data_IF_076170605498
#
_entry.id   IF_076170605498
#
_cell.length_a   1.000
_cell.length_b   1.000
_cell.length_c   1.000
_cell.angle_alpha   90.00
_cell.angle_beta   90.00
_cell.angle_gamma   90.00
#
_symmetry.space_group_name_H-M   'P 1'
#
loop_
_entity.id
_entity.type
_entity.pdbx_description
1 polymer ?
#
# COMPACT_ATOMS: atom_id res chain seq x y z
N UNK A 1 35.34 6.76 41.35
CA UNK A 1 34.75 7.81 40.27
C UNK A 1 33.38 7.71 39.84
N UNK A 2 32.41 7.97 40.35
CA UNK A 2 31.34 7.21 39.61
C UNK A 2 30.87 7.62 38.94
N UNK A 3 31.19 6.78 37.10
CA UNK A 3 30.39 7.52 35.96
C UNK A 3 28.49 7.38 36.13
N UNK A 4 28.08 8.45 36.43
CA UNK A 4 26.42 8.69 36.65
C UNK A 4 25.86 7.92 35.61
N UNK A 5 25.58 6.45 36.24
CA UNK A 5 24.74 5.37 35.09
C UNK A 5 23.90 6.72 34.22
N UNK A 6 23.30 7.32 34.14
CA UNK A 6 22.54 8.04 32.97
C UNK A 6 23.50 8.74 32.36
N UNK A 7 24.54 9.40 32.44
CA UNK A 7 25.60 10.06 31.02
C UNK A 7 26.13 8.76 30.59
N UNK A 8 26.10 7.28 31.28
CA UNK A 8 26.85 6.06 30.29
C UNK A 8 25.63 5.81 29.57
N UNK A 9 24.10 5.43 30.05
CA UNK A 9 23.33 5.49 29.23
C UNK A 9 22.63 6.32 27.95
N UNK A 10 23.12 7.64 28.34
CA UNK A 10 23.22 9.00 27.28
C UNK A 10 23.88 8.64 26.18
N UNK A 11 25.28 8.03 26.27
CA UNK A 11 26.31 8.49 25.12
C UNK A 11 26.38 6.93 24.87
N UNK A 12 25.93 5.52 25.41
CA UNK A 12 25.98 4.57 25.07
C UNK A 12 24.77 3.87 24.28
N UNK A 13 23.46 4.66 24.61
CA UNK A 13 22.34 4.05 24.04
C UNK A 13 21.88 5.03 23.53
N UNK A 14 21.55 6.41 24.15
CA UNK A 14 20.35 7.24 23.44
C UNK A 14 20.90 8.37 22.58
N UNK A 15 22.19 8.58 22.37
CA UNK A 15 23.11 8.99 20.80
C UNK A 15 22.99 8.25 19.87
N UNK A 16 23.70 7.03 19.91
CA UNK A 16 23.66 5.97 19.38
C UNK A 16 22.36 5.37 18.64
N UNK A 17 21.06 5.64 19.08
CA UNK A 17 19.55 4.55 18.85
C UNK A 17 18.79 6.33 18.08
N UNK A 18 19.53 7.05 18.52
CA UNK A 18 18.96 9.26 18.09
C UNK A 18 19.58 9.15 16.94
N UNK A 19 21.26 8.56 16.37
CA UNK A 19 21.97 8.58 14.89
C UNK A 19 21.35 7.52 14.24
N UNK A 20 20.62 6.66 14.93
CA UNK A 20 20.19 5.15 13.66
C UNK A 20 19.03 5.94 13.18
N UNK A 21 18.15 6.45 14.15
CA UNK A 21 16.88 7.25 13.81
C UNK A 21 16.85 7.99 12.69
N UNK A 22 17.62 8.49 12.97
CA UNK A 22 17.82 10.33 11.82
C UNK A 22 19.02 9.84 10.94
N UNK A 23 19.30 8.56 10.54
CA UNK A 23 20.00 7.80 9.78
C UNK A 23 18.92 6.94 8.37
N UNK A 24 18.28 5.91 9.47
CA UNK A 24 16.88 5.26 9.13
C UNK A 24 15.97 6.42 8.36
N UNK A 25 15.57 7.55 8.78
CA UNK A 25 14.74 8.67 8.18
C UNK A 25 15.36 9.32 7.03
N UNK A 26 16.76 9.66 7.53
CA UNK A 26 17.49 10.61 6.16
C UNK A 26 17.55 9.65 4.56
N UNK A 27 17.80 8.27 5.06
CA UNK A 27 17.70 7.24 3.92
C UNK A 27 16.41 6.60 3.26
N UNK A 28 15.36 6.39 4.30
CA UNK A 28 14.05 6.44 3.67
C UNK A 28 13.77 7.78 2.90
N UNK A 29 14.13 8.84 3.33
CA UNK A 29 13.68 10.45 3.00
C UNK A 29 14.29 10.98 1.95
N UNK A 30 15.54 10.12 1.10
CA UNK A 30 16.15 10.26 0.01
C UNK A 30 15.61 11.13 -1.09
N UNK A 31 16.26 11.95 -1.78
CA UNK A 31 16.03 13.45 -2.56
C UNK A 31 15.15 12.34 -3.55
N UNK A 32 15.71 11.18 -3.95
CA UNK A 32 15.01 10.11 -5.52
C UNK A 32 13.65 9.46 -4.52
N UNK A 33 13.39 9.28 -3.66
CA UNK A 33 11.81 8.82 -2.73
C UNK A 33 11.10 10.12 -2.75
N UNK A 34 11.60 11.02 -2.19
CA UNK A 34 11.51 12.73 -2.72
C UNK A 34 10.87 12.98 -3.79
N UNK A 35 11.53 12.85 -5.42
CA UNK A 35 10.69 12.80 -6.10
C UNK A 35 10.14 11.85 -6.76
N UNK A 36 10.16 10.56 -5.98
CA UNK A 36 8.32 10.18 -6.50
C UNK A 36 7.23 10.40 -5.60
N UNK A 37 7.26 11.48 -4.70
CA UNK A 37 6.23 12.41 -4.46
C UNK A 37 5.18 12.99 -5.76
N UNK A 38 6.37 13.32 -6.79
CA UNK A 38 5.89 14.17 -8.25
C UNK A 38 4.76 12.88 -8.36
N UNK A 39 4.84 11.97 -8.40
CA UNK A 39 3.88 11.01 -9.22
C UNK A 39 2.71 11.49 -8.74
N UNK A 40 2.16 12.04 -6.98
CA UNK A 40 0.97 12.63 -7.16
C UNK A 40 0.08 13.68 -8.15
N UNK A 41 1.11 14.20 -9.14
CA UNK A 41 0.35 14.94 -10.19
C UNK A 41 -0.65 14.09 -11.00
N UNK A 42 -0.84 12.88 -10.73
CA UNK A 42 -1.68 11.70 -11.30
C UNK A 42 -2.80 11.63 -10.47
N UNK A 43 -2.90 12.37 -9.16
CA UNK A 43 -4.09 12.33 -8.31
C UNK A 43 -5.22 13.55 -9.38
N UNK A 44 -6.45 13.01 -8.98
CA UNK A 44 -7.38 13.85 -9.26
C UNK A 44 -7.40 15.47 -7.98
N UNK A 45 -7.20 16.49 -9.60
CA UNK A 45 -7.58 17.64 -8.88
C UNK A 45 -8.38 18.41 -9.60
N UNK A 46 -8.62 19.73 -8.97
CA UNK A 46 -9.95 20.17 -9.85
C UNK A 46 -9.27 21.09 -11.07
N UNK A 47 -8.20 21.51 -10.74
CA UNK A 47 -7.44 21.98 -12.08
C UNK A 47 -5.80 21.56 -11.93
N UNK A 48 -5.32 21.28 -13.01
CA UNK A 48 -3.81 21.45 -13.24
C UNK A 48 -3.24 22.75 -14.03
N UNK A 49 -1.96 22.90 -13.64
CA UNK A 49 -1.27 24.02 -13.99
C UNK A 49 -0.55 23.17 -15.12
N UNK A 50 0.48 23.91 -15.95
CA UNK A 50 1.05 24.01 -17.00
C UNK A 50 2.44 23.33 -16.44
N UNK A 51 2.53 23.65 -15.06
CA UNK A 51 3.34 22.84 -14.11
C UNK A 51 3.68 21.43 -13.77
N UNK A 52 2.20 21.31 -14.10
CA UNK A 52 2.19 20.06 -13.50
C UNK A 52 2.10 19.11 -15.04
N UNK A 53 2.11 20.04 -16.48
CA UNK A 53 2.39 19.38 -17.27
C UNK A 53 4.14 18.99 -17.30
N UNK A 54 4.61 20.13 -17.51
CA UNK A 54 6.28 19.77 -17.51
C UNK A 54 6.59 18.94 -16.42
N UNK A 55 5.88 18.77 -15.24
CA UNK A 55 6.74 17.22 -13.99
C UNK A 55 6.09 16.10 -14.81
N UNK A 56 5.23 16.31 -15.54
CA UNK A 56 5.23 14.67 -16.42
C UNK A 56 5.63 14.36 -17.02
N UNK A 57 6.11 15.56 -17.70
CA UNK A 57 7.32 15.27 -18.97
C UNK A 57 8.87 14.89 -18.42
N UNK A 58 9.03 15.53 -17.23
CA UNK A 58 10.45 15.28 -16.51
C UNK A 58 9.94 13.49 -15.95
N UNK A 59 9.10 12.88 -15.43
CA UNK A 59 8.35 12.29 -14.99
C UNK A 59 8.81 10.82 -15.98
N UNK A 60 8.07 10.79 -17.36
CA UNK A 60 8.21 10.59 -18.09
C UNK A 60 9.63 10.34 -19.00
N UNK A 61 10.29 11.19 -18.81
CA UNK A 61 11.96 10.85 -19.18
C UNK A 61 12.40 10.10 -18.18
N UNK A 62 12.11 10.41 -16.59
CA UNK A 62 12.86 9.64 -15.79
C UNK A 62 12.53 8.10 -15.58
N UNK A 63 11.33 7.24 -16.18
CA UNK A 63 10.80 6.30 -15.91
C UNK A 63 10.50 5.55 -17.69
N UNK A 64 11.37 6.19 -18.59
CA UNK A 64 11.83 5.76 -19.76
C UNK A 64 11.45 4.32 -20.32
N UNK A 65 12.20 3.47 -19.05
CA UNK A 65 12.43 2.25 -19.17
C UNK A 65 11.11 1.62 -18.49
N UNK A 66 10.33 1.90 -17.89
CA UNK A 66 9.60 1.35 -17.34
C UNK A 66 8.01 1.42 -18.34
N UNK A 67 7.97 2.42 -19.12
CA UNK A 67 6.72 2.88 -19.84
C UNK A 67 7.15 2.22 -20.99
N UNK A 68 7.88 1.37 -21.37
CA UNK A 68 8.59 0.48 -22.79
C UNK A 68 8.59 1.74 -23.82
N UNK A 69 9.34 2.59 -23.62
CA UNK A 69 10.03 3.68 -24.64
C UNK A 69 8.64 4.33 -24.92
N UNK A 70 7.23 4.70 -24.54
CA UNK A 70 6.12 5.23 -25.13
C UNK A 70 6.98 6.75 -25.21
N UNK A 71 6.53 7.35 -26.52
CA UNK A 71 6.96 8.49 -26.78
C UNK A 71 6.16 9.73 -25.48
N UNK A 72 6.85 10.57 -25.05
CA UNK A 72 6.63 11.80 -24.22
C UNK A 72 5.03 12.22 -24.38
N UNK A 73 5.11 12.64 -25.52
CA UNK A 73 3.37 13.24 -26.25
C UNK A 73 2.26 12.29 -26.08
N UNK A 74 2.68 10.95 -26.30
CA UNK A 74 1.32 10.58 -25.78
C UNK A 74 0.86 10.14 -24.52
N UNK A 75 1.81 9.96 -23.17
CA UNK A 75 2.20 10.30 -22.58
C UNK A 75 0.77 11.77 -21.53
N UNK A 76 1.68 12.85 -21.83
CA UNK A 76 1.19 13.96 -21.77
C UNK A 76 -0.43 14.06 -21.97
N UNK A 77 -0.86 13.19 -23.39
CA UNK A 77 -2.24 13.59 -23.85
C UNK A 77 -2.84 12.72 -23.34
N UNK A 78 -2.65 11.64 -22.84
CA UNK A 78 -2.99 10.45 -21.69
C UNK A 78 -3.35 11.15 -20.54
N UNK A 79 -2.80 11.96 -20.10
CA UNK A 79 -2.62 12.75 -18.74
C UNK A 79 -3.43 13.95 -18.89
N UNK A 80 -3.72 14.51 -19.58
CA UNK A 80 -4.74 15.50 -20.21
C UNK A 80 -6.16 14.91 -20.16
N UNK A 81 -6.53 13.66 -20.62
CA UNK A 81 -7.65 12.42 -21.16
C UNK A 81 -7.86 12.39 -19.66
N UNK A 82 -6.96 11.94 -19.12
CA UNK A 82 -7.68 11.39 -17.21
C UNK A 82 -7.72 12.87 -16.44
N UNK A 83 -7.10 13.92 -16.46
CA UNK A 83 -7.66 15.07 -16.19
C UNK A 83 -9.04 15.33 -15.96
N UNK A 84 -9.28 15.52 -17.22
CA UNK A 84 -10.52 15.85 -18.22
C UNK A 84 -11.71 14.83 -17.61
N UNK A 85 -11.54 13.14 -17.22
CA UNK A 85 -12.36 12.42 -16.98
C UNK A 85 -12.43 12.62 -15.01
N UNK A 86 -11.87 13.21 -14.48
CA UNK A 86 -11.85 13.47 -12.68
C UNK A 86 -12.69 14.99 -12.89
N UNK A 87 -12.42 15.55 -14.15
CA UNK A 87 -13.05 16.95 -13.84
C UNK A 87 -14.39 16.42 -13.84
N UNK A 88 -15.17 15.70 -15.22
CA UNK A 88 -16.19 15.52 -15.02
C UNK A 88 -17.29 14.34 -14.11
N UNK A 89 -16.07 13.62 -13.53
CA UNK A 89 -16.22 12.95 -12.22
C UNK A 89 -16.46 13.73 -10.61
N UNK A 90 -16.35 14.73 -10.67
CA UNK A 90 -16.18 15.65 -9.69
C UNK A 90 -17.18 16.24 -9.29
N UNK A 91 -18.10 16.62 -9.89
CA UNK A 91 -19.82 16.58 -10.03
C UNK A 91 -20.52 15.83 -9.43
N UNK A 92 -20.34 14.80 -8.92
CA UNK A 92 -21.05 13.38 -9.23
C UNK A 92 -20.77 12.94 -7.55
N UNK A 93 -19.84 13.03 -7.02
CA UNK A 93 -19.32 13.26 -5.28
C UNK A 93 -18.55 11.47 -5.34
N UNK A 94 -18.35 10.70 -6.06
CA UNK A 94 -17.56 9.82 -6.67
C UNK A 94 -16.33 9.85 -6.55
N UNK A 95 -15.07 10.30 -5.49
CA UNK A 95 -14.11 10.50 -5.70
C UNK A 95 -13.62 9.24 -4.67
N UNK A 96 -12.95 8.57 -5.17
CA UNK A 96 -12.59 7.54 -4.32
C UNK A 96 -11.08 7.92 -3.62
N UNK A 97 -11.17 7.47 -2.48
CA UNK A 97 -10.37 7.76 -1.24
C UNK A 97 -8.94 7.30 -1.20
N UNK A 98 -8.64 6.04 -1.84
CA UNK A 98 -7.67 5.41 -1.74
C UNK A 98 -7.14 4.91 -3.18
N UNK A 99 -6.08 4.82 -3.34
CA UNK A 99 -5.34 4.40 -4.34
C UNK A 99 -5.64 3.19 -5.05
N UNK A 100 -6.06 2.46 -4.51
CA UNK A 100 -6.10 1.09 -5.00
C UNK A 100 -7.85 1.16 -5.72
N UNK A 101 -8.77 1.86 -5.03
CA UNK A 101 -10.39 2.54 -5.59
C UNK A 101 -9.56 3.01 -7.04
N UNK A 102 -8.74 3.63 -7.73
CA UNK A 102 -8.20 4.98 -8.23
C UNK A 102 -7.58 3.83 -9.33
N UNK A 103 -6.48 2.80 -9.11
CA UNK A 103 -6.54 1.51 -9.94
C UNK A 103 -7.26 0.63 -10.52
N UNK A 104 -8.86 0.79 -9.82
CA UNK A 104 -9.94 -0.41 -10.45
C UNK A 104 -10.18 0.47 -11.41
N UNK A 105 -10.80 1.70 -10.88
CA UNK A 105 -11.54 2.18 -12.10
C UNK A 105 -10.80 3.28 -13.33
N UNK A 106 -9.39 2.77 -13.40
CA UNK A 106 -8.66 3.08 -14.61
C UNK A 106 -8.49 1.83 -15.88
N UNK A 107 -9.33 1.91 -16.47
CA UNK A 107 -9.07 1.46 -17.95
C UNK A 107 -7.98 1.19 -18.43
N UNK A 108 -7.89 -0.07 -18.57
CA UNK A 108 -6.57 -0.31 -19.03
C UNK A 108 -5.93 -0.11 -20.40
N UNK A 109 -7.24 -0.12 -21.08
CA UNK A 109 -7.13 0.18 -22.67
C UNK A 109 -7.09 1.45 -23.09
N UNK A 110 -8.04 2.50 -22.04
CA UNK A 110 -7.64 4.14 -22.23
C UNK A 110 -6.63 4.92 -21.46
N UNK A 111 -6.23 4.03 -20.69
CA UNK A 111 -5.17 5.14 -19.95
C UNK A 111 -4.57 3.55 -19.34
N UNK A 112 -3.01 3.00 -19.94
CA UNK A 112 -2.27 2.14 -20.09
C UNK A 112 -0.97 2.68 -19.22
N UNK A 113 -0.51 3.85 -19.39
CA UNK A 113 0.70 4.72 -18.88
C UNK A 113 0.50 5.58 -17.52
N UNK A 114 -0.72 5.63 -17.74
CA UNK A 114 -1.06 6.29 -15.87
C UNK A 114 -1.79 5.67 -14.88
N UNK A 115 -1.89 3.98 -15.73
CA UNK A 115 -2.03 3.04 -14.73
C UNK A 115 -0.87 2.77 -14.20
N UNK A 116 0.66 2.12 -14.73
CA UNK A 116 1.35 2.44 -14.68
C UNK A 116 2.07 2.91 -13.82
N UNK A 117 1.86 4.23 -13.76
CA UNK A 117 2.59 5.69 -12.70
C UNK A 117 1.45 5.17 -11.62
N UNK A 118 0.32 4.72 -11.78
CA UNK A 118 -0.40 4.76 -10.33
C UNK A 118 -0.01 3.37 -9.92
N UNK A 119 0.53 2.31 -10.36
CA UNK A 119 1.09 1.24 -9.97
C UNK A 119 2.52 1.14 -9.26
N UNK A 120 3.09 2.05 -9.56
CA UNK A 120 4.69 2.48 -9.38
C UNK A 120 4.18 3.41 -8.08
N UNK A 121 3.57 4.48 -7.75
CA UNK A 121 2.93 5.02 -7.15
C UNK A 121 2.09 4.66 -5.51
N UNK A 122 1.59 3.31 -5.85
CA UNK A 122 1.48 2.18 -5.10
C UNK A 122 2.14 0.91 -4.62
N UNK A 123 3.25 0.99 -5.40
CA UNK A 123 4.46 0.04 -4.73
C UNK A 123 5.73 0.68 -4.32
N UNK A 124 5.76 2.38 -4.11
CA UNK A 124 6.57 3.16 -3.39
C UNK A 124 6.25 3.26 -1.76
N UNK A 125 6.97 3.13 -0.84
CA UNK A 125 6.58 3.14 0.21
C UNK A 125 6.36 4.37 1.08
N UNK A 126 5.06 5.18 0.34
CA UNK A 126 5.09 6.34 0.93
C UNK A 126 4.68 6.82 2.24
N UNK A 127 3.79 5.45 2.63
CA UNK A 127 3.20 5.37 4.62
C UNK A 127 3.66 3.91 4.46
N UNK A 128 4.10 3.85 5.55
CA UNK A 128 4.20 2.47 6.12
C UNK A 128 2.92 2.31 6.83
N UNK A 129 2.20 3.32 7.27
CA UNK A 129 1.00 3.41 8.01
C UNK A 129 0.01 2.39 8.11
N UNK A 130 -0.68 1.95 6.78
CA UNK A 130 -1.04 0.98 6.40
C UNK A 130 -0.98 -0.77 6.82
N UNK A 131 0.73 -1.09 6.18
CA UNK A 131 1.03 -2.19 6.66
C UNK A 131 1.19 -2.07 8.48
N UNK A 132 2.09 -0.95 8.99
CA UNK A 132 1.73 -1.02 10.17
C UNK A 132 0.66 -1.46 11.01
N UNK A 133 -0.45 -0.68 10.40
CA UNK A 133 -1.41 -1.19 10.83
C UNK A 133 -2.25 -2.02 10.89
N UNK A 134 -1.52 -3.17 9.98
CA UNK A 134 -2.20 -4.31 9.54
C UNK A 134 -1.12 -5.32 10.30
N UNK A 135 0.21 -4.84 10.72
CA UNK A 135 0.86 -6.26 11.96
C UNK A 135 0.64 -5.60 13.09
N UNK A 136 -0.11 -4.23 13.25
CA UNK A 136 -0.88 -4.32 15.04
C UNK A 136 -2.14 -4.80 14.97
N UNK A 137 -2.99 -4.73 14.31
CA UNK A 137 -4.23 -5.84 14.55
C UNK A 137 -3.80 -7.02 14.18
N UNK A 138 -2.66 -7.53 13.36
CA UNK A 138 -2.50 -8.88 13.60
C UNK A 138 -1.60 -9.16 15.23
N UNK A 139 -0.85 -8.15 15.72
CA UNK A 139 -0.05 -8.24 16.86
C UNK A 139 -0.88 -8.13 17.78
N UNK A 140 -2.36 -7.79 17.69
CA UNK A 140 -4.06 -8.27 18.70
C UNK A 140 -4.16 -9.37 18.80
N UNK A 141 -4.35 -9.74 17.14
CA UNK A 141 -4.78 -11.25 17.10
C UNK A 141 -4.24 -12.12 18.02
N UNK A 142 -2.63 -12.06 17.28
CA UNK A 142 -1.68 -12.69 18.52
C UNK A 142 -1.46 -13.26 19.75
N UNK A 143 -1.39 -11.78 20.35
CA UNK A 143 -1.62 -11.55 21.92
C UNK A 143 -2.73 -12.30 22.66
N UNK A 144 -3.92 -11.97 21.72
CA UNK A 144 -5.44 -12.44 22.10
C UNK A 144 -5.24 -14.23 22.26
N UNK A 145 -4.61 -14.88 21.13
CA UNK A 145 -5.04 -15.89 21.37
C UNK A 145 -3.70 -17.01 21.49
N UNK A 146 -2.26 -16.26 22.41
CA UNK A 146 -1.31 -16.39 22.34
C UNK A 146 -1.25 -18.04 22.94
N UNK A 147 -2.06 -18.28 23.58
CA UNK A 147 -2.16 -19.85 24.48
C UNK A 147 -3.23 -20.90 23.52
N UNK A 148 -3.25 -20.77 22.24
CA UNK A 148 -4.09 -21.98 22.06
C UNK A 148 -3.90 -22.01 20.37
N UNK A 149 -3.10 -21.86 19.48
CA UNK A 149 -2.77 -21.04 18.03
C UNK A 149 -1.80 -22.04 17.68
N UNK A 150 -1.46 -22.59 16.23
CA UNK A 150 -0.44 -22.95 15.56
C UNK A 150 -1.05 -21.84 14.57
N UNK A 151 -0.20 -22.37 13.66
CA UNK A 151 0.65 -21.12 12.48
C UNK A 151 -0.66 -21.04 10.89
N UNK A 152 -1.15 -21.87 11.31
CA UNK A 152 -2.34 -22.20 10.06
C UNK A 152 -3.34 -21.97 10.47
N UNK A 153 -3.51 -21.75 11.78
CA UNK A 153 -4.90 -21.17 12.28
C UNK A 153 -5.15 -19.94 12.47
N UNK A 154 -3.36 -19.34 12.88
CA UNK A 154 -3.52 -17.82 12.65
C UNK A 154 -3.74 -17.28 11.34
N UNK A 155 -2.85 -18.35 10.05
CA UNK A 155 -2.94 -17.33 8.69
C UNK A 155 -4.56 -17.24 8.38
N UNK A 156 -5.46 -18.53 8.41
CA UNK A 156 -6.72 -18.43 8.05
C UNK A 156 -7.55 -17.60 8.93
N UNK A 157 -7.26 -16.69 10.58
CA UNK A 157 -8.23 -16.16 11.06
C UNK A 157 -7.63 -14.20 10.29
N UNK A 158 -6.24 -14.25 9.79
CA UNK A 158 -5.45 -12.93 9.57
C UNK A 158 -6.27 -12.51 8.28
N UNK A 159 -6.38 -14.03 7.32
CA UNK A 159 -6.88 -13.44 6.11
C UNK A 159 -8.58 -13.70 6.16
N UNK A 160 -9.52 -13.95 7.14
CA UNK A 160 -11.03 -13.85 7.68
C UNK A 160 -11.01 -12.22 8.08
N UNK A 161 -10.12 -11.74 8.83
CA UNK A 161 -9.90 -10.46 9.08
C UNK A 161 -9.71 -9.56 7.82
N UNK A 162 -8.51 -9.84 7.28
CA UNK A 162 -8.52 -8.82 6.35
C UNK A 162 -9.92 -8.76 4.67
N UNK A 163 -10.68 -9.81 5.03
CA UNK A 163 -11.45 -10.01 3.57
C UNK A 163 -12.69 -10.10 4.39
N UNK A 164 -12.86 -9.27 5.66
CA UNK A 164 -14.28 -9.69 6.36
C UNK A 164 -15.24 -8.96 5.49
N UNK A 165 -15.32 -8.00 4.25
CA UNK A 165 -16.27 -7.55 3.11
C UNK A 165 -16.91 -9.15 2.38
N UNK A 166 -16.34 -9.84 2.14
CA UNK A 166 -16.31 -10.85 0.94
C UNK A 166 -17.62 -11.69 1.79
N UNK A 167 -18.85 -11.47 1.58
CA UNK A 167 -19.96 -12.31 2.28
C UNK A 167 -19.55 -13.94 1.60
N UNK A 168 -19.74 -14.59 2.72
CA UNK A 168 -19.51 -16.00 2.62
C UNK A 168 -20.65 -16.32 3.26
N UNK A 169 -21.18 -17.19 1.80
CA UNK A 169 -22.01 -18.29 2.21
C UNK A 169 -22.01 -19.71 3.18
N UNK A 170 -22.93 -19.37 4.48
CA UNK A 170 -22.74 -20.72 5.72
C UNK A 170 -22.84 -22.12 5.19
N UNK A 171 -24.06 -22.09 3.84
CA UNK A 171 -24.40 -23.16 3.30
C UNK A 171 -23.25 -24.51 2.57
N UNK A 172 -22.63 -23.46 1.99
CA UNK A 172 -21.23 -23.74 1.43
C UNK A 172 -20.36 -24.27 2.09
N UNK A 173 -19.81 -23.31 2.67
CA UNK A 173 -18.87 -24.01 4.37
C UNK A 173 -19.40 -24.88 4.89
N UNK A 174 -21.04 -25.15 5.26
CA UNK A 174 -21.29 -26.19 6.23
C UNK A 174 -21.31 -27.75 5.18
N UNK A 175 -21.10 -27.53 3.48
CA UNK A 175 -21.38 -28.31 2.65
C UNK A 175 -19.96 -29.14 2.31
N UNK A 176 -18.97 -28.21 2.22
CA UNK A 176 -17.59 -28.43 2.18
C UNK A 176 -16.74 -28.69 3.59
N UNK A 177 -17.17 -28.64 4.38
CA UNK A 177 -16.79 -28.78 5.81
C UNK A 177 -17.18 -30.49 5.82
N UNK A 178 -18.62 -30.72 5.72
CA UNK A 178 -19.24 -31.64 5.88
C UNK A 178 -18.45 -33.11 4.93
N UNK A 179 -17.87 -32.57 3.23
CA UNK A 179 -17.12 -33.32 2.80
C UNK A 179 -15.71 -33.98 3.15
N UNK A 180 -14.89 -32.79 4.01
CA UNK A 180 -14.00 -33.36 4.58
C UNK A 180 -13.82 -34.57 5.96
N UNK A 181 -14.12 -35.89 5.09
CA UNK A 181 -14.66 -37.09 5.70
C UNK A 181 -13.56 -37.42 6.59
N UNK A 182 -12.86 -36.72 7.35
CA UNK A 182 -11.66 -37.34 8.16
C UNK A 182 -11.85 -37.53 9.80
N UNK A 183 -12.65 -37.16 10.61
CA UNK A 183 -13.16 -36.93 11.76
C UNK A 183 -14.55 -38.18 11.93
N UNK A 184 -14.61 -39.16 11.88
CA UNK A 184 -14.69 -40.18 12.49
C UNK A 184 -13.50 -40.70 13.18
N UNK A 185 -14.42 -41.00 14.58
CA UNK A 185 -13.38 -41.42 15.83
C UNK A 185 -13.53 -42.70 16.20
N UNK A 186 -12.62 -43.30 15.39
CA UNK A 186 -12.73 -44.53 15.48
C UNK A 186 -13.12 -45.18 17.15
N UNK A 187 -14.20 -45.06 17.59
CA UNK A 187 -14.60 -45.85 18.86
C UNK A 187 -13.93 -47.65 19.00
N UNK A 188 -12.92 -48.39 19.00
CA UNK A 188 -12.96 -49.29 19.79
C UNK A 188 -13.52 -49.70 20.97
N UNK A 189 -14.74 -50.18 20.64
CA UNK A 189 -15.59 -51.24 21.68
C UNK A 189 -14.70 -52.19 22.04
#
# INVERSE_FOLDING_TARGET
MIINNLEYFRRAIYIPLLDSIISDLKDRLSPDVLNLFQLSVFMPKSEYSNEDIETVKQLATDYTLLLDNTPVSVIVNEYRLWMVKWQACQRSQDIPQSISDRILNCDIDMYPNTRKFLCIMATVPVSVATAERSFSTLRRIKSLLRTSMVEDRLTGLALLHVHKNVAIDVNDVITRFGRRRKRKIDFVI
#
